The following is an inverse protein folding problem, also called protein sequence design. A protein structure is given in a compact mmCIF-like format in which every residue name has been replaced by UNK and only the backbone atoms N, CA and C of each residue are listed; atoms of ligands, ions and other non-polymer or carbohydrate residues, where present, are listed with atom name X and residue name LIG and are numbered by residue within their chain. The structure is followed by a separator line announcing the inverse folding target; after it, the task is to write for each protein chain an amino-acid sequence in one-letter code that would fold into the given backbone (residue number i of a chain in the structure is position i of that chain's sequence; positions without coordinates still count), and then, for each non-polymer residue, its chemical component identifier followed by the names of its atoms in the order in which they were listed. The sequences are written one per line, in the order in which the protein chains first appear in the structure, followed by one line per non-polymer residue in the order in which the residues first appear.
data_IF_090352930186
#
_entry.id   IF_090352930186
#
_cell.length_a   1.000
_cell.length_b   1.000
_cell.length_c   1.000
_cell.angle_alpha   90.00
_cell.angle_beta   90.00
_cell.angle_gamma   90.00
#
_symmetry.space_group_name_H-M   'P 1'
#
loop_
_entity.id
_entity.type
_entity.pdbx_description
1 polymer ?
#
# COMPACT_ATOMS: atom_id res chain seq x y z
N UNK A 1 -9.24 -25.62 -34.60
CA UNK A 1 -8.27 -25.83 -33.59
C UNK A 1 -7.64 -24.78 -32.62
N UNK A 2 -9.00 -24.84 -31.73
CA UNK A 2 -8.75 -23.40 -30.57
C UNK A 2 -7.59 -23.52 -29.96
N UNK A 3 -7.06 -24.11 -30.22
CA UNK A 3 -5.46 -24.16 -29.52
C UNK A 3 -4.72 -22.39 -30.54
N UNK A 4 -5.42 -22.64 -31.49
CA UNK A 4 -4.25 -21.29 -32.14
C UNK A 4 -4.96 -19.90 -32.15
N UNK A 5 -6.10 -19.91 -31.91
CA UNK A 5 -6.45 -18.58 -31.61
C UNK A 5 -6.05 -18.46 -29.78
N UNK A 6 -5.85 -19.26 -29.08
CA UNK A 6 -4.88 -19.04 -27.17
C UNK A 6 -4.17 -18.79 -27.53
N UNK A 7 -3.14 -18.97 -28.59
CA UNK A 7 -1.42 -19.09 -28.68
C UNK A 7 -1.63 -17.42 -28.89
N UNK A 8 -2.43 -16.81 -30.22
CA UNK A 8 -2.50 -15.67 -30.91
C UNK A 8 -2.63 -14.56 -29.68
N UNK A 9 -4.20 -15.00 -28.88
CA UNK A 9 -4.20 -14.12 -27.83
C UNK A 9 -2.86 -13.57 -26.67
N UNK A 10 -2.12 -14.95 -26.34
CA UNK A 10 -0.65 -14.98 -25.36
C UNK A 10 -0.38 -14.27 -26.12
N UNK A 11 -0.03 -14.33 -27.58
CA UNK A 11 1.19 -13.31 -27.91
C UNK A 11 1.09 -12.12 -28.01
N UNK A 12 -0.28 -12.02 -28.03
CA UNK A 12 -0.87 -10.19 -27.91
C UNK A 12 -0.69 -9.98 -26.60
N UNK A 13 -1.18 -10.28 -25.89
CA UNK A 13 -0.86 -9.89 -24.71
C UNK A 13 0.68 -9.87 -23.97
N UNK A 14 1.60 -10.44 -24.51
CA UNK A 14 2.78 -10.27 -24.01
C UNK A 14 2.99 -9.19 -24.92
N UNK A 15 3.08 -8.97 -26.28
CA UNK A 15 3.77 -7.60 -27.10
C UNK A 15 3.01 -6.41 -26.26
N UNK A 16 2.12 -6.60 -25.64
CA UNK A 16 1.55 -5.03 -24.97
C UNK A 16 1.52 -5.19 -23.58
N UNK A 17 2.17 -6.04 -23.27
CA UNK A 17 2.78 -5.82 -21.51
C UNK A 17 4.29 -5.55 -21.61
N UNK A 18 4.98 -5.98 -22.62
CA UNK A 18 6.65 -5.58 -22.73
C UNK A 18 6.27 -3.77 -23.00
N UNK A 19 5.19 -3.59 -24.37
CA UNK A 19 5.24 -1.98 -24.91
C UNK A 19 4.46 -1.33 -23.43
N UNK A 20 3.31 -1.59 -22.41
CA UNK A 20 3.17 -1.07 -21.07
C UNK A 20 4.69 -0.62 -20.10
N UNK A 21 5.09 -2.11 -20.12
CA UNK A 21 6.74 -1.86 -19.26
C UNK A 21 7.20 -0.69 -19.46
N UNK A 22 7.64 -0.64 -21.02
CA UNK A 22 8.73 0.14 -21.83
C UNK A 22 8.22 2.00 -21.27
N UNK A 23 6.55 2.28 -21.65
CA UNK A 23 5.59 3.25 -21.31
C UNK A 23 5.96 3.45 -19.56
N UNK A 24 5.67 2.60 -19.23
CA UNK A 24 5.70 2.59 -17.95
C UNK A 24 6.97 3.12 -16.76
N UNK A 25 8.38 2.85 -17.58
CA UNK A 25 10.00 2.74 -16.99
C UNK A 25 9.40 4.42 -17.83
N UNK A 26 9.36 4.93 -19.05
CA UNK A 26 9.72 6.23 -20.00
C UNK A 26 8.87 7.48 -18.73
N UNK A 27 8.13 6.67 -17.97
CA UNK A 27 6.95 7.65 -17.44
C UNK A 27 6.60 7.62 -15.49
N UNK A 28 7.98 7.37 -15.39
CA UNK A 28 8.09 7.20 -13.46
C UNK A 28 8.43 8.39 -13.24
N UNK A 29 7.22 8.98 -12.01
CA UNK A 29 7.48 10.04 -11.22
C UNK A 29 6.34 11.27 -11.18
N UNK A 30 5.50 10.63 -11.42
CA UNK A 30 4.13 11.82 -11.68
C UNK A 30 3.92 12.38 -9.86
N UNK A 31 3.86 13.64 -9.73
CA UNK A 31 3.93 13.63 -8.25
C UNK A 31 2.38 13.18 -7.95
N UNK A 32 2.43 13.26 -6.65
CA UNK A 32 1.06 12.01 -5.40
C UNK A 32 0.95 13.64 -4.89
N UNK A 33 -0.81 13.96 -5.17
CA UNK A 33 -1.14 14.89 -4.01
C UNK A 33 -1.07 14.54 -2.59
N UNK A 34 -0.82 15.51 -1.81
CA UNK A 34 -0.46 15.16 0.15
C UNK A 34 -1.99 15.09 0.16
N UNK A 35 -2.58 13.78 0.56
CA UNK A 35 -3.97 13.65 1.04
C UNK A 35 -3.25 13.32 2.47
N UNK A 36 -4.79 13.49 3.31
CA UNK A 36 -4.83 13.56 4.55
C UNK A 36 -5.54 12.19 5.19
N UNK A 37 -4.87 11.75 5.98
CA UNK A 37 -5.18 10.70 6.62
C UNK A 37 -5.32 11.02 8.29
N UNK A 38 -5.79 9.80 9.05
CA UNK A 38 -6.52 10.47 10.21
C UNK A 38 -5.67 9.41 11.38
N UNK A 39 -5.11 9.58 12.33
CA UNK A 39 -4.36 8.71 13.58
C UNK A 39 -5.29 8.69 14.54
N UNK A 40 -3.94 7.81 15.77
CA UNK A 40 -4.85 8.25 17.10
C UNK A 40 -4.39 9.56 17.60
N UNK A 41 -3.44 10.09 17.08
CA UNK A 41 -2.84 11.38 17.68
C UNK A 41 -3.58 12.99 16.80
N UNK A 42 -4.35 12.44 16.10
CA UNK A 42 -5.12 13.60 14.99
C UNK A 42 -4.91 13.33 13.26
N UNK A 43 -4.92 14.44 12.77
CA UNK A 43 -5.57 14.58 11.22
C UNK A 43 -3.63 14.86 10.87
N UNK A 44 -3.31 13.96 10.12
CA UNK A 44 -1.76 14.35 9.22
C UNK A 44 -2.29 14.09 8.07
N UNK A 45 -0.91 14.78 7.41
CA UNK A 45 -1.24 14.42 5.58
C UNK A 45 0.17 12.99 5.14
N UNK A 46 0.06 13.09 3.67
CA UNK A 46 1.40 12.04 2.99
C UNK A 46 2.76 12.55 3.36
N UNK A 47 2.63 13.67 3.21
CA UNK A 47 4.40 14.44 3.66
C UNK A 47 4.61 14.11 4.95
N UNK A 48 3.93 14.24 5.86
CA UNK A 48 4.13 13.44 7.38
C UNK A 48 4.53 12.70 7.69
N UNK A 49 3.57 11.15 6.62
CA UNK A 49 4.30 9.62 7.04
C UNK A 49 5.49 9.49 6.31
N UNK A 50 6.42 10.54 5.60
CA UNK A 50 7.73 10.36 5.45
C UNK A 50 8.62 10.50 7.10
N UNK A 51 8.29 11.08 7.74
CA UNK A 51 9.01 11.06 8.87
C UNK A 51 10.23 12.35 8.42
N UNK A 52 11.31 11.30 8.95
CA UNK A 52 12.61 11.50 8.99
C UNK A 52 13.13 11.14 7.46
N UNK A 53 12.53 10.15 6.70
CA UNK A 53 13.53 9.55 5.48
C UNK A 53 12.63 9.91 4.51
N UNK A 54 13.40 9.83 3.32
CA UNK A 54 13.28 10.23 1.88
C UNK A 54 11.93 9.21 1.25
N UNK A 55 12.11 8.04 1.81
CA UNK A 55 11.48 7.10 0.96
C UNK A 55 9.96 6.69 1.82
N UNK A 56 9.12 6.62 1.60
CA UNK A 56 7.73 6.01 2.50
C UNK A 56 7.47 4.53 1.56
N UNK A 57 7.14 3.35 1.87
CA UNK A 57 6.19 2.49 1.73
C UNK A 57 5.21 2.53 2.57
N UNK A 58 4.61 2.92 1.89
CA UNK A 58 2.72 2.90 2.12
C UNK A 58 2.01 1.33 1.78
N UNK A 59 1.64 0.67 2.85
CA UNK A 59 1.17 -0.50 2.71
C UNK A 59 -0.38 -0.49 2.71
N UNK A 60 -1.72 -0.45 1.97
CA UNK A 60 -2.54 -0.77 2.05
C UNK A 60 -2.77 -2.35 2.74
N UNK A 61 -4.23 -1.74 3.39
CA UNK A 61 -4.49 -3.11 4.31
C UNK A 61 -6.07 -2.89 4.31
N UNK A 62 -6.72 -3.86 4.07
CA UNK A 62 -8.22 -3.29 4.37
C UNK A 62 -8.90 -3.99 5.38
N UNK A 63 -8.23 -4.08 6.46
CA UNK A 63 -8.65 -3.41 7.91
C UNK A 63 -8.74 -5.00 8.49
N UNK A 64 -9.25 -4.82 9.54
CA UNK A 64 -9.23 -6.40 10.21
C UNK A 64 -10.48 -7.58 10.07
N UNK A 65 -11.08 -6.71 8.61
CA UNK A 65 -11.91 -7.52 8.31
C UNK A 65 -11.54 -8.50 7.06
N UNK A 66 -9.85 -8.45 6.45
CA UNK A 66 -9.39 -9.24 5.31
C UNK A 66 -8.69 -10.07 6.47
N UNK A 67 -9.05 -11.50 6.48
CA UNK A 67 -7.77 -12.23 6.59
C UNK A 67 -6.23 -12.67 6.08
N UNK A 68 -6.33 -12.39 4.91
CA UNK A 68 -5.18 -12.46 4.33
C UNK A 68 -4.60 -11.30 4.19
N UNK A 69 -4.87 -10.19 5.03
CA UNK A 69 -4.38 -8.80 5.19
C UNK A 69 -3.58 -9.11 6.58
N UNK A 70 -4.52 -9.58 7.54
CA UNK A 70 -3.84 -10.18 8.78
C UNK A 70 -2.76 -10.98 8.52
N UNK A 71 -2.88 -12.23 7.65
CA UNK A 71 -1.86 -12.95 8.03
C UNK A 71 -0.32 -12.42 7.30
N UNK A 72 -0.59 -11.78 6.13
CA UNK A 72 0.86 -10.79 5.96
C UNK A 72 1.42 -10.29 6.31
N UNK A 73 0.49 -9.38 7.39
CA UNK A 73 1.10 -8.05 8.35
C UNK A 73 1.24 -8.77 9.12
N UNK A 74 0.86 -9.71 10.05
CA UNK A 74 1.70 -10.63 11.02
C UNK A 74 3.64 -10.89 10.84
N UNK A 75 3.51 -11.29 9.36
CA UNK A 75 4.84 -12.16 8.91
C UNK A 75 5.38 -10.62 9.07
N UNK A 76 5.22 -9.44 7.75
CA UNK A 76 5.52 -8.12 7.89
C UNK A 76 6.57 -7.86 9.17
N UNK A 77 5.63 -8.04 10.33
CA UNK A 77 5.64 -7.24 11.54
C UNK A 77 7.06 -7.76 11.82
N UNK A 78 7.81 -8.67 11.55
CA UNK A 78 9.22 -9.36 12.00
C UNK A 78 10.13 -8.74 11.41
N UNK A 79 10.05 -7.97 10.33
CA UNK A 79 10.84 -7.57 9.52
C UNK A 79 10.63 -5.93 9.35
N UNK A 80 9.57 -5.53 9.86
CA UNK A 80 9.57 -3.84 10.04
C UNK A 80 10.85 -2.88 10.57
N UNK A 81 11.74 -3.28 11.57
CA UNK A 81 12.54 -2.32 11.95
C UNK A 81 13.51 -2.77 11.04
N UNK A 82 13.76 -3.79 10.12
CA UNK A 82 14.98 -3.43 8.86
C UNK A 82 14.74 -2.60 7.80
N UNK A 83 12.93 -2.95 7.35
CA UNK A 83 12.60 -1.94 6.39
C UNK A 83 13.10 -0.26 7.08
N UNK A 84 12.29 -0.18 8.44
CA UNK A 84 12.37 1.19 8.91
C UNK A 84 13.97 1.65 9.35
N UNK A 85 14.72 0.87 8.81
CA UNK A 85 16.47 1.29 9.37
C UNK A 85 16.78 1.93 7.85
N UNK A 86 16.03 2.30 7.05
CA UNK A 86 16.32 2.57 5.38
C UNK A 86 14.89 3.65 4.69
N UNK A 87 13.22 2.97 5.24
CA UNK A 87 12.34 3.84 4.97
C UNK A 87 11.47 3.64 5.62
N UNK A 88 10.77 4.85 5.54
CA UNK A 88 9.54 5.01 6.02
C UNK A 88 8.74 4.08 5.69
N UNK A 89 8.23 2.89 6.85
CA UNK A 89 6.82 2.33 6.86
C UNK A 89 5.90 2.73 7.60
N UNK A 90 4.31 2.73 6.98
CA UNK A 90 2.88 2.88 7.44
C UNK A 90 2.17 1.99 6.85
N UNK A 91 1.35 1.61 7.96
CA UNK A 91 0.40 0.89 7.30
C UNK A 91 -0.85 1.49 7.47
N UNK A 92 -1.61 1.62 6.76
CA UNK A 92 -3.37 2.26 6.18
C UNK A 92 -4.31 1.67 5.50
N UNK A 93 -5.35 1.48 6.36
CA UNK A 93 -6.62 1.36 5.93
C UNK A 93 -7.76 1.94 6.51
N UNK A 94 -9.29 1.28 6.25
CA UNK A 94 -10.38 2.46 5.98
C UNK A 94 -10.83 2.40 7.52
N UNK A 95 -9.83 1.17 8.41
CA UNK A 95 -10.90 1.34 9.93
C UNK A 95 -10.49 2.30 10.04
N UNK A 96 -11.46 3.09 11.19
CA UNK A 96 -10.87 4.11 12.51
C UNK A 96 -9.78 3.67 13.56
N UNK A 97 -8.86 4.85 13.57
CA UNK A 97 -8.11 5.18 14.03
C UNK A 97 -7.73 4.17 15.66
N UNK A 98 -8.76 4.07 16.30
CA UNK A 98 -8.81 3.54 17.65
C UNK A 98 -9.37 2.23 17.34
N UNK A 99 -9.68 1.64 16.28
CA UNK A 99 -10.18 0.29 15.73
C UNK A 99 -8.62 -0.10 15.64
N UNK A 100 -8.25 0.54 14.28
CA UNK A 100 -6.56 0.25 13.52
C UNK A 100 -5.69 -0.16 15.22
N UNK A 101 -5.36 0.90 16.02
CA UNK A 101 -4.75 0.70 17.33
C UNK A 101 -5.22 -0.50 18.15
N UNK A 102 -6.55 -0.71 18.69
CA UNK A 102 -6.81 -1.80 19.40
C UNK A 102 -6.30 -3.60 18.75
N UNK A 103 -6.59 -3.57 17.09
CA UNK A 103 -6.46 -4.37 16.43
C UNK A 103 -4.64 -5.21 16.33
N UNK A 104 -4.12 -3.53 15.94
CA UNK A 104 -2.82 -3.95 15.93
C UNK A 104 -1.53 -4.39 17.37
N UNK A 105 -2.55 -3.60 18.49
CA UNK A 105 -2.25 -4.00 19.80
C UNK A 105 -2.51 -5.84 19.70
N UNK A 106 -3.72 -6.21 19.79
CA UNK A 106 -3.73 -7.56 19.83
C UNK A 106 -3.09 -8.54 18.95
N UNK A 107 -2.66 -8.08 17.78
CA UNK A 107 -1.07 -8.68 17.08
C UNK A 107 -0.14 -8.70 17.41
N UNK A 108 0.54 -7.26 18.61
CA UNK A 108 1.55 -7.37 18.71
C UNK A 108 2.39 -6.32 17.52
N UNK A 109 1.18 -5.84 16.32
CA UNK A 109 1.89 -5.16 15.37
C UNK A 109 2.60 -3.80 15.73
N UNK A 110 3.45 -3.01 15.35
CA UNK A 110 4.69 -2.07 15.14
C UNK A 110 4.58 -1.07 14.27
N UNK A 111 3.72 -1.31 13.34
CA UNK A 111 3.28 -0.44 12.18
C UNK A 111 3.17 0.83 12.78
N UNK A 112 3.56 1.63 12.32
CA UNK A 112 2.54 3.11 12.10
C UNK A 112 1.52 3.07 11.46
N UNK A 113 0.02 3.76 11.99
CA UNK A 113 -0.96 3.36 11.43
C UNK A 113 -1.74 4.39 11.01
N UNK A 114 -2.20 4.91 10.20
CA UNK A 114 -3.24 5.77 9.81
C UNK A 114 -4.36 5.14 9.37
N UNK A 115 -5.56 5.62 8.96
CA UNK A 115 -6.66 5.90 8.45
C UNK A 115 -6.56 6.69 7.19
N UNK A 116 -7.42 5.96 5.98
CA UNK A 116 -7.63 6.61 4.69
C UNK A 116 -9.56 6.98 4.75
N UNK A 117 -9.88 6.27 5.67
CA UNK A 117 -11.29 6.59 5.61
C UNK A 117 -12.46 6.11 4.71
N UNK A 118 -12.08 5.18 3.41
CA UNK A 118 -12.70 5.34 2.32
C UNK A 118 -12.55 6.54 1.51
N UNK A 119 -11.74 7.42 1.52
CA UNK A 119 -11.99 8.76 0.76
C UNK A 119 -10.64 9.27 -0.56
N UNK A 120 -11.22 10.16 -1.16
CA UNK A 120 -10.09 10.44 -2.60
C UNK A 120 -8.91 9.07 -2.27
N UNK A 121 -8.35 8.98 -0.95
CA UNK A 121 -6.78 8.79 -1.48
C UNK A 121 -6.45 7.36 -2.24
N UNK A 122 -7.76 6.31 -1.17
CA UNK A 122 -7.89 4.80 -1.62
C UNK A 122 -8.33 4.65 -2.95
N UNK A 123 -9.06 6.00 -3.62
CA UNK A 123 -10.20 5.45 -4.87
C UNK A 123 -9.02 5.54 -5.94
N UNK A 124 -8.05 6.60 -5.65
CA UNK A 124 -7.09 7.08 -6.68
C UNK A 124 -5.98 6.14 -6.88
N UNK A 125 -5.32 5.74 -5.87
CA UNK A 125 -4.28 5.23 -5.56
C UNK A 125 -4.46 3.51 -5.28
N UNK A 126 -5.15 2.91 -5.36
CA UNK A 126 -5.55 1.35 -5.40
C UNK A 126 -5.37 0.82 -6.96
#
# INVERSE_FOLDING_TARGET
MPNNEIRDIEQKIHTLMERLAKLQQSNRGNEVINYSFSTIEGEINLLDLFGEKDKLLLIHNMGQGCRYCTLWADGFNGFLPHLESTISVVLVSKDAPQLQRKFANSRGWRFRLASHGGGEYIQEQS
#
